data_IF_600089339264
#
_entry.id   IF_600089339264
#
_cell.length_a   1.000
_cell.length_b   1.000
_cell.length_c   1.000
_cell.angle_alpha   90.00
_cell.angle_beta   90.00
_cell.angle_gamma   90.00
#
_symmetry.space_group_name_H-M   'P 1'
#
loop_
_entity.id
_entity.type
_entity.pdbx_description
1 polymer ?
#
# COMPACT_ATOMS: atom_id res chain seq x y z
N UNK A 1 -13.38 5.12 22.20
CA UNK A 1 -12.62 5.00 21.39
C UNK A 1 -12.44 6.35 20.18
N UNK A 2 -11.13 6.85 19.82
CA UNK A 2 -10.90 7.97 19.22
C UNK A 2 -10.91 7.33 17.69
N UNK A 3 -10.76 8.87 17.17
CA UNK A 3 -10.57 8.63 15.51
C UNK A 3 -9.47 9.77 15.42
N UNK A 4 -8.49 8.67 14.75
CA UNK A 4 -6.76 9.57 13.88
C UNK A 4 -6.62 9.42 12.92
N UNK A 5 -5.97 10.77 12.06
CA UNK A 5 -5.74 10.82 10.51
C UNK A 5 -4.13 10.55 10.51
N UNK A 6 -3.81 10.09 9.64
CA UNK A 6 -2.34 9.95 9.14
C UNK A 6 -2.36 10.11 8.04
N UNK A 7 -1.36 11.53 7.50
CA UNK A 7 -1.44 12.03 6.21
C UNK A 7 -0.10 11.88 5.43
N UNK A 8 0.36 11.46 3.81
CA UNK A 8 1.32 11.24 3.45
C UNK A 8 2.49 12.31 3.54
N UNK A 9 2.98 12.52 4.72
CA UNK A 9 4.25 13.06 5.05
C UNK A 9 5.45 12.55 5.05
N UNK A 10 6.72 13.07 5.06
CA UNK A 10 8.09 12.73 5.14
C UNK A 10 7.84 11.90 6.58
N UNK A 11 7.57 11.89 7.64
CA UNK A 11 7.47 11.58 9.15
C UNK A 11 6.66 10.67 9.16
N UNK A 12 5.62 10.48 8.35
CA UNK A 12 4.63 9.39 7.88
C UNK A 12 4.72 8.28 7.02
N UNK A 13 6.04 8.49 5.81
CA UNK A 13 6.15 7.42 4.85
C UNK A 13 7.46 6.95 5.12
N UNK A 14 7.43 5.27 4.67
CA UNK A 14 8.82 4.58 4.51
C UNK A 14 8.03 3.49 3.71
N UNK A 15 9.18 3.01 2.50
CA UNK A 15 9.06 1.51 1.83
C UNK A 15 9.93 0.56 2.21
N UNK A 16 9.63 0.06 3.69
CA UNK A 16 10.37 -0.97 4.50
C UNK A 16 9.76 -0.80 5.23
N UNK A 17 9.21 -2.89 5.72
CA UNK A 17 9.23 -3.06 7.03
C UNK A 17 9.85 -2.77 7.86
N UNK A 18 10.39 -2.27 9.30
CA UNK A 18 11.17 -2.69 10.45
C UNK A 18 10.99 -2.38 11.70
N UNK A 19 11.24 -3.15 12.64
CA UNK A 19 10.97 -3.18 14.20
C UNK A 19 11.59 -1.75 14.81
N UNK A 20 12.46 -1.76 13.55
CA UNK A 20 13.19 -0.59 14.69
C UNK A 20 13.00 0.98 14.05
N UNK A 21 11.70 1.04 12.83
CA UNK A 21 11.21 2.44 12.60
C UNK A 21 10.38 2.83 13.79
N UNK A 22 10.45 4.25 14.66
CA UNK A 22 9.99 4.78 15.33
C UNK A 22 8.43 4.82 15.06
N UNK A 23 7.61 4.64 15.67
CA UNK A 23 5.95 4.78 15.28
C UNK A 23 5.34 6.86 14.67
N UNK A 24 4.97 6.80 14.37
CA UNK A 24 4.34 8.24 13.44
C UNK A 24 3.22 8.54 14.51
N UNK A 25 2.07 7.36 14.94
CA UNK A 25 1.43 7.16 15.96
C UNK A 25 1.39 5.98 17.08
N UNK A 26 0.97 6.55 17.98
CA UNK A 26 0.59 5.30 19.10
C UNK A 26 -1.07 5.63 19.32
N UNK A 27 -1.72 4.38 19.31
CA UNK A 27 -3.30 4.13 19.61
C UNK A 27 -3.75 3.25 20.85
N UNK A 28 -4.74 2.86 21.20
CA UNK A 28 -5.25 2.12 21.94
C UNK A 28 -5.73 1.07 21.03
N UNK A 29 -5.79 0.20 21.60
CA UNK A 29 -7.18 -1.28 20.62
C UNK A 29 -8.55 -0.76 21.01
N UNK A 30 -9.36 -0.55 19.60
CA UNK A 30 -10.59 -0.28 19.25
C UNK A 30 -11.18 1.48 18.73
N UNK A 31 -9.27 2.22 18.86
CA UNK A 31 -9.50 3.15 18.23
C UNK A 31 -9.80 2.87 16.30
N UNK A 32 -9.45 4.35 15.73
CA UNK A 32 -10.15 4.26 14.40
C UNK A 32 -9.11 5.23 13.98
N UNK A 33 -7.98 4.57 12.82
CA UNK A 33 -7.20 5.35 11.98
C UNK A 33 -7.58 5.24 10.64
N UNK A 34 -7.54 6.85 9.94
CA UNK A 34 -7.93 6.86 8.61
C UNK A 34 -6.36 7.36 7.74
N UNK A 35 -5.89 6.43 7.04
CA UNK A 35 -4.81 6.25 6.47
C UNK A 35 -4.78 6.62 4.91
N UNK A 36 -4.56 8.31 5.06
CA UNK A 36 -4.39 9.20 3.32
C UNK A 36 -2.80 8.47 2.56
N UNK A 37 -3.11 7.77 1.88
CA UNK A 37 -1.97 6.61 1.41
C UNK A 37 -1.66 7.51 -0.31
N UNK A 38 -0.24 7.57 -0.04
CA UNK A 38 0.09 7.21 -2.24
C UNK A 38 -0.12 6.41 -3.07
N UNK A 39 0.00 6.80 -3.87
CA UNK A 39 0.54 5.01 -5.01
C UNK A 39 1.46 4.82 -4.45
N UNK A 40 1.47 3.15 -4.67
CA UNK A 40 2.35 2.28 -4.19
C UNK A 40 4.09 2.39 -4.32
N UNK A 41 3.49 2.87 -5.58
CA UNK A 41 5.48 3.93 -6.45
C UNK A 41 5.56 4.70 -6.04
N UNK A 42 5.27 5.38 -5.03
CA UNK A 42 5.26 7.21 -4.50
C UNK A 42 4.87 7.92 -5.38
N UNK A 43 4.24 7.52 -6.53
CA UNK A 43 3.46 8.82 -7.83
C UNK A 43 2.57 9.40 -6.76
N UNK A 44 2.31 10.62 -7.04
CA UNK A 44 1.36 11.80 -6.63
C UNK A 44 0.31 12.04 -7.81
N UNK A 45 0.68 11.66 -9.31
CA UNK A 45 -0.28 11.70 -10.34
C UNK A 45 -0.07 11.09 -11.28
N UNK A 46 -0.60 10.71 -12.41
CA UNK A 46 -0.47 10.11 -13.48
C UNK A 46 0.45 10.54 -14.73
N UNK A 47 1.53 9.85 -14.98
CA UNK A 47 1.91 10.00 -16.13
C UNK A 47 1.02 11.13 -17.71
N UNK A 48 1.33 12.01 -18.15
CA UNK A 48 0.37 12.62 -19.06
C UNK A 48 0.68 11.93 -20.35
N UNK A 49 1.48 10.56 -20.35
CA UNK A 49 2.15 10.31 -21.62
C UNK A 49 1.11 8.98 -22.16
N UNK A 50 0.52 8.64 -21.42
CA UNK A 50 -0.56 7.25 -21.38
C UNK A 50 1.10 5.91 -21.69
N UNK A 51 1.61 6.18 -21.49
CA UNK A 51 2.55 4.86 -21.74
C UNK A 51 3.66 4.85 -20.80
N UNK A 52 3.86 3.61 -20.12
CA UNK A 52 5.10 3.64 -19.36
C UNK A 52 5.80 4.61 -19.46
N UNK A 53 5.98 5.39 -18.29
CA UNK A 53 6.85 6.95 -17.97
C UNK A 53 7.28 6.73 -16.76
N UNK A 54 8.99 6.57 -16.34
CA UNK A 54 9.52 6.88 -15.01
C UNK A 54 9.47 8.64 -14.66
N UNK A 55 8.63 9.13 -15.67
CA UNK A 55 8.45 10.44 -14.99
C UNK A 55 7.35 11.09 -14.50
N UNK A 56 6.63 9.80 -14.00
CA UNK A 56 5.69 10.39 -13.60
C UNK A 56 5.65 10.59 -11.95
N UNK A 57 4.73 12.30 -11.60
CA UNK A 57 5.45 12.96 -10.52
C UNK A 57 5.23 12.20 -9.23
N UNK A 58 6.44 12.24 -8.47
CA UNK A 58 6.85 11.28 -7.39
C UNK A 58 6.55 12.52 -6.02
N UNK A 59 6.63 11.40 -5.04
CA UNK A 59 7.13 12.31 -4.16
C UNK A 59 8.00 12.54 -3.50
N UNK A 60 8.30 13.85 -2.98
CA UNK A 60 9.62 14.21 -2.67
C UNK A 60 9.84 14.73 -1.27
N UNK A 61 11.06 15.03 -0.75
CA UNK A 61 12.23 14.11 -1.01
C UNK A 61 11.94 12.40 -0.98
N UNK A 62 12.70 11.87 -1.47
CA UNK A 62 12.80 10.40 -1.48
C UNK A 62 14.01 10.09 -0.69
N UNK A 63 13.99 9.38 0.27
CA UNK A 63 15.75 8.15 0.22
C UNK A 63 15.82 7.23 0.13
N UNK A 64 16.62 7.10 -1.73
CA UNK A 64 16.89 5.75 -1.91
C UNK A 64 17.12 4.37 -1.46
N UNK A 65 17.67 4.46 0.20
CA UNK A 65 17.86 3.41 0.75
C UNK A 65 16.90 2.48 1.05
N UNK A 66 15.81 3.50 1.80
CA UNK A 66 14.57 3.46 2.61
C UNK A 66 13.49 2.97 1.97
N UNK A 67 13.32 3.99 0.63
CA UNK A 67 11.86 4.03 0.08
C UNK A 67 11.98 3.38 -1.25
N UNK A 68 12.68 2.35 -0.99
CA UNK A 68 13.08 0.97 -2.39
C UNK A 68 11.45 0.75 -2.68
N UNK A 69 10.53 0.22 -1.63
CA UNK A 69 9.72 -0.71 -1.95
C UNK A 69 8.50 0.16 -2.34
N UNK A 70 7.48 -0.67 -1.39
CA UNK A 70 5.70 0.15 -1.50
C UNK A 70 5.99 1.28 -0.25
N UNK A 71 4.92 2.24 -0.74
CA UNK A 71 4.99 3.92 -0.21
C UNK A 71 4.23 3.24 1.04
N UNK A 72 4.38 3.37 1.83
CA UNK A 72 3.69 2.58 3.46
C UNK A 72 3.57 4.24 4.09
N UNK A 73 2.17 3.75 4.72
CA UNK A 73 2.22 5.19 6.04
C UNK A 73 1.71 4.18 7.15
N UNK A 74 2.89 5.11 8.46
CA UNK A 74 2.83 4.51 9.38
C UNK A 74 4.20 5.05 10.05
N UNK A 75 4.82 4.01 10.79
CA UNK A 75 4.11 2.41 11.70
C UNK A 75 3.05 3.45 12.92
N UNK A 76 2.24 2.98 12.89
CA UNK A 76 1.13 2.70 13.94
C UNK A 76 1.59 1.83 15.33
N UNK A 77 1.57 2.09 16.15
CA UNK A 77 2.07 1.33 17.70
C UNK A 77 0.46 1.10 17.94
N UNK A 78 0.46 0.19 18.81
CA UNK A 78 -1.15 0.05 19.17
C UNK A 78 -0.62 -0.56 20.51
N UNK A 79 -0.81 0.13 21.71
CA UNK A 79 -0.91 -0.02 23.29
C UNK A 79 -1.27 -1.26 23.62
N UNK A 80 -0.27 -1.88 24.04
CA UNK A 80 -0.07 -3.17 25.44
C UNK A 80 -0.34 -4.24 24.26
N UNK A 81 -0.09 -3.95 22.47
CA UNK A 81 -0.12 -5.93 21.80
C UNK A 81 1.29 -5.76 22.21
N UNK A 82 1.66 -6.97 21.94
CA UNK A 82 2.99 -7.54 22.99
C UNK A 82 3.23 -8.88 21.67
N UNK A 83 4.35 -9.54 21.67
CA UNK A 83 4.50 -10.81 20.34
C UNK A 83 3.42 -12.09 21.04
N UNK A 84 3.37 -12.39 20.03
CA UNK A 84 2.29 -13.66 20.82
C UNK A 84 0.88 -13.91 20.66
N UNK A 85 0.00 -12.33 20.19
CA UNK A 85 -1.15 -11.74 20.23
C UNK A 85 -1.10 -11.33 18.67
N UNK A 86 -2.40 -11.91 19.11
CA UNK A 86 -3.33 -11.04 17.43
C UNK A 86 -3.88 -9.78 17.31
N UNK A 87 -3.36 -9.12 16.41
CA UNK A 87 -4.33 -7.76 15.89
C UNK A 87 -5.40 -8.18 14.77
N UNK A 88 -6.37 -7.34 15.10
CA UNK A 88 -7.85 -7.82 14.29
C UNK A 88 -7.65 -6.21 14.13
N UNK A 89 -7.65 -6.16 12.37
CA UNK A 89 -8.01 -5.17 11.86
C UNK A 89 -9.49 -5.03 11.10
N UNK A 90 -9.88 -3.74 11.61
CA UNK A 90 -11.39 -4.23 10.69
C UNK A 90 -11.48 -2.79 9.62
N UNK A 91 -11.14 -3.17 8.63
CA UNK A 91 -11.32 -2.61 7.02
C UNK A 91 -13.14 -1.74 7.24
N UNK A 92 -13.13 -0.69 7.53
CA UNK A 92 -14.36 -0.24 7.66
C UNK A 92 -14.61 0.63 6.85
N UNK A 93 -13.62 1.37 5.84
CA UNK A 93 -14.06 1.96 4.54
C UNK A 93 -12.59 1.85 3.81
N UNK A 94 -12.65 2.08 2.20
CA UNK A 94 -11.76 1.89 1.40
C UNK A 94 -12.58 3.14 0.37
N UNK A 95 -11.70 4.22 -0.10
CA UNK A 95 -12.26 5.49 -1.11
C UNK A 95 -11.10 5.36 -2.18
N UNK A 96 -10.66 5.10 -2.95
CA UNK A 96 -10.04 5.53 -3.96
C UNK A 96 -9.92 6.39 -4.02
N UNK A 97 -8.56 7.10 -4.83
CA UNK A 97 -8.44 8.84 -5.47
C UNK A 97 -8.92 8.51 -6.54
N UNK A 98 -8.99 9.51 -7.30
CA UNK A 98 -9.50 10.09 -8.56
C UNK A 98 -8.77 9.49 -9.86
N UNK A 99 -8.00 8.77 -9.80
CA UNK A 99 -7.13 8.42 -10.99
C UNK A 99 -6.36 6.81 -10.13
N UNK A 100 -5.73 5.72 -11.23
CA UNK A 100 -4.75 5.08 -10.94
C UNK A 100 -4.68 4.35 -12.51
N UNK A 101 -3.91 3.37 -12.11
CA UNK A 101 -3.12 2.90 -13.39
C UNK A 101 -2.74 1.32 -13.30
N UNK A 102 -2.71 0.45 -14.53
CA UNK A 102 -2.51 -0.69 -14.62
C UNK A 102 -1.16 -0.84 -15.67
N UNK A 103 -0.09 -1.50 -15.30
CA UNK A 103 0.79 -2.01 -15.91
C UNK A 103 1.24 -3.18 -16.64
N UNK A 104 1.84 -4.02 -17.84
CA UNK A 104 2.22 -5.19 -17.86
C UNK A 104 3.41 -4.90 -18.97
N UNK A 105 4.74 -6.00 -18.79
CA UNK A 105 5.69 -5.86 -19.96
C UNK A 105 6.53 -4.93 -19.15
N UNK A 106 7.59 -4.86 -20.23
CA UNK A 106 9.03 -3.67 -19.77
C UNK A 106 10.02 -3.90 -19.03
N UNK A 107 9.87 -5.33 -18.28
CA UNK A 107 10.91 -5.69 -17.78
C UNK A 107 11.28 -7.11 -17.97
N UNK A 108 12.63 -7.76 -17.37
CA UNK A 108 12.97 -9.07 -17.78
C UNK A 108 12.43 -9.87 -16.99
N UNK A 109 11.28 -10.40 -16.12
CA UNK A 109 10.33 -11.40 -15.74
C UNK A 109 9.75 -12.58 -16.02
N UNK A 110 9.89 -13.76 -15.37
CA UNK A 110 9.67 -14.93 -16.00
C UNK A 110 8.34 -15.08 -16.71
N UNK A 111 7.50 -14.43 -16.38
CA UNK A 111 5.96 -14.10 -17.15
C UNK A 111 6.00 -13.39 -18.71
N UNK A 112 7.16 -12.14 -18.19
CA UNK A 112 7.18 -11.33 -19.35
C UNK A 112 7.70 -11.67 -20.36
N UNK A 113 8.80 -12.69 -20.39
CA UNK A 113 9.52 -13.67 -21.31
C UNK A 113 9.03 -14.82 -22.06
N UNK A 114 7.79 -15.42 -20.98
CA UNK A 114 7.05 -16.28 -21.31
C UNK A 114 6.13 -15.92 -22.54
N UNK A 115 5.34 -14.21 -22.83
CA UNK A 115 4.60 -13.74 -22.93
C UNK A 115 4.90 -12.65 -24.14
N UNK A 116 5.82 -12.82 -24.42
CA UNK A 116 7.12 -11.76 -25.04
C UNK A 116 7.17 -10.42 -24.74
N UNK A 117 6.92 -10.06 -23.56
CA UNK A 117 6.40 -8.39 -23.54
C UNK A 117 7.80 -7.63 -22.70
N UNK A 118 9.08 -8.54 -22.26
CA UNK A 118 9.65 -7.62 -21.86
C UNK A 118 10.00 -6.14 -22.39
N UNK A 119 10.07 -6.35 -23.71
CA UNK A 119 10.71 -4.91 -24.36
C UNK A 119 9.16 -4.42 -25.00
N UNK A 120 7.39 -4.81 -24.39
CA UNK A 120 6.60 -4.09 -24.74
C UNK A 120 5.74 -3.77 -23.62
N UNK A 121 6.07 -2.69 -23.02
CA UNK A 121 5.35 -2.04 -21.64
C UNK A 121 4.13 -1.62 -22.35
N UNK A 122 3.20 -1.55 -21.47
CA UNK A 122 1.39 -1.24 -21.60
C UNK A 122 1.36 -0.56 -20.19
N UNK A 123 0.67 0.78 -20.50
CA UNK A 123 0.51 1.18 -19.67
C UNK A 123 -1.07 1.19 -19.94
N UNK A 124 -2.10 1.37 -18.79
CA UNK A 124 -3.62 1.93 -18.40
C UNK A 124 -3.59 3.02 -17.78
N UNK A 125 -4.49 3.84 -17.99
CA UNK A 125 -4.35 4.98 -17.19
C UNK A 125 -5.51 5.07 -16.55
N UNK A 126 -6.33 5.45 -15.79
CA UNK A 126 -7.87 5.38 -14.99
C UNK A 126 -8.02 6.18 -14.53
N UNK A 127 -9.03 7.07 -14.62
CA UNK A 127 -10.03 8.01 -14.26
C UNK A 127 -11.30 7.49 -13.40
N UNK A 128 -11.23 7.71 -11.97
CA UNK A 128 -11.88 6.84 -11.13
C UNK A 128 -13.16 7.61 -10.47
N UNK A 129 -13.75 7.47 -10.96
CA UNK A 129 -15.38 7.78 -10.62
C UNK A 129 -15.42 6.72 -8.60
N UNK A 130 -14.92 7.59 -7.53
CA UNK A 130 -15.17 7.27 -6.43
C UNK A 130 -16.74 7.16 -5.42
N UNK A 131 -17.76 7.94 -6.15
CA UNK A 131 -19.39 8.09 -6.09
C UNK A 131 -19.66 6.90 -6.39
N UNK A 132 -19.51 6.92 -7.87
CA UNK A 132 -20.07 5.83 -8.64
C UNK A 132 -19.43 4.54 -8.72
N UNK A 133 -18.26 4.08 -8.15
CA UNK A 133 -17.28 2.78 -7.79
C UNK A 133 -17.22 2.67 -8.85
N UNK A 134 -16.26 3.62 -10.19
CA UNK A 134 -16.21 2.91 -11.44
C UNK A 134 -15.27 3.46 -12.37
N UNK A 135 -14.21 3.11 -12.80
CA UNK A 135 -12.79 3.25 -13.40
C UNK A 135 -13.07 3.19 -14.89
N UNK A 136 -12.53 4.18 -15.68
CA UNK A 136 -12.35 4.58 -17.07
C UNK A 136 -11.20 4.66 -18.00
N UNK A 137 -10.76 3.98 -18.44
CA UNK A 137 -9.31 4.05 -19.37
C UNK A 137 -9.21 4.51 -20.50
N UNK A 138 -8.04 5.09 -21.02
CA UNK A 138 -8.25 5.93 -22.09
C UNK A 138 -8.58 5.23 -23.56
N UNK A 139 -8.74 3.61 -23.30
CA UNK A 139 -9.32 3.40 -24.24
C UNK A 139 -11.06 3.52 -24.58
N UNK A 140 -11.53 3.86 -23.16
CA UNK A 140 -12.78 3.82 -23.41
C UNK A 140 -13.34 2.53 -22.29
N UNK A 141 -12.50 1.51 -22.50
CA UNK A 141 -13.04 0.89 -21.24
C UNK A 141 -13.64 0.98 -19.84
N UNK A 142 -14.19 0.60 -19.42
CA UNK A 142 -15.34 0.79 -18.06
C UNK A 142 -15.43 -0.34 -17.15
N UNK A 143 -14.94 -0.31 -15.84
CA UNK A 143 -14.76 -1.52 -14.65
C UNK A 143 -15.67 -0.99 -13.53
N UNK A 144 -16.01 -1.62 -13.05
CA UNK A 144 -16.80 -2.06 -12.02
C UNK A 144 -16.14 -1.54 -10.76
N UNK A 145 -15.84 -1.22 -9.43
CA UNK A 145 -14.58 -1.22 -8.57
C UNK A 145 -14.98 -1.59 -7.21
N UNK A 146 -14.26 -2.42 -6.67
CA UNK A 146 -14.34 -3.20 -5.46
C UNK A 146 -12.41 -2.84 -4.56
N UNK A 147 -12.73 -1.86 -4.01
CA UNK A 147 -11.50 -1.61 -4.09
C UNK A 147 -10.88 -2.52 -2.67
N UNK A 148 -10.10 -2.49 -2.25
CA UNK A 148 -8.75 -3.30 -1.34
C UNK A 148 -7.75 -2.49 -1.36
N UNK A 149 -7.23 -3.16 0.01
CA UNK A 149 -5.35 -2.71 0.13
C UNK A 149 -4.82 -3.82 -0.28
N UNK A 150 -3.95 -3.32 -1.37
CA UNK A 150 -2.67 -4.03 -1.36
C UNK A 150 -2.13 -4.39 -0.23
N UNK A 151 -1.49 -3.83 0.42
CA UNK A 151 -0.05 -3.99 1.58
C UNK A 151 -0.75 -3.77 3.19
N UNK A 152 -0.89 -4.20 3.20
CA UNK A 152 -1.22 -4.41 4.64
C UNK A 152 -0.41 -5.39 5.54
N UNK A 153 0.34 -4.83 7.22
CA UNK A 153 1.35 -5.61 7.93
C UNK A 153 1.82 -4.71 9.05
N UNK A 154 2.29 -5.81 9.28
CA UNK A 154 3.57 -5.23 10.46
C UNK A 154 4.92 -5.89 10.49
N UNK A 155 6.21 -4.98 10.66
CA UNK A 155 7.10 -5.90 10.81
C UNK A 155 7.23 -7.34 11.44
N UNK A 156 8.18 -8.23 11.12
CA UNK A 156 8.19 -9.15 11.77
C UNK A 156 9.45 -8.87 13.07
N UNK A 157 10.09 -10.34 13.90
CA UNK A 157 11.23 -10.22 15.12
C UNK A 157 12.34 -10.16 14.15
N UNK A 158 12.75 -10.06 12.97
CA UNK A 158 13.82 -9.99 11.98
C UNK A 158 14.40 -8.85 12.07
N UNK A 159 15.80 -8.73 12.47
CA UNK A 159 16.09 -6.75 12.76
C UNK A 159 16.71 -6.84 11.08
N UNK A 160 16.99 -4.99 10.85
CA UNK A 160 17.49 -4.59 9.81
C UNK A 160 15.91 -4.32 8.70
N UNK A 161 16.29 -3.65 7.50
CA UNK A 161 15.26 -3.55 6.59
C UNK A 161 15.00 -4.79 5.61
N UNK A 162 13.46 -4.26 5.68
CA UNK A 162 13.18 -5.51 5.58
C UNK A 162 12.00 -5.31 3.80
N UNK A 163 12.52 -6.02 2.65
CA UNK A 163 11.46 -5.52 1.74
C UNK A 163 10.08 -5.80 1.65
N UNK A 164 9.05 -5.00 1.14
CA UNK A 164 7.93 -4.89 1.28
C UNK A 164 7.31 -5.44 0.24
N UNK A 165 7.89 -6.12 -0.61
CA UNK A 165 7.52 -6.86 -2.08
C UNK A 165 6.86 -8.33 -1.42
N UNK A 166 7.72 -9.20 -0.65
CA UNK A 166 6.56 -10.42 -0.15
C UNK A 166 6.20 -10.42 0.99
N UNK A 167 4.85 -11.19 0.71
CA UNK A 167 4.21 -11.25 1.61
C UNK A 167 4.67 -11.89 3.01
N UNK A 168 4.46 -12.37 4.11
CA UNK A 168 5.09 -12.67 5.56
C UNK A 168 4.04 -12.86 6.57
N UNK A 169 4.40 -13.59 6.80
CA UNK A 169 3.34 -14.21 8.14
C UNK A 169 2.26 -13.03 9.31
N UNK A 170 3.27 -11.80 9.70
CA UNK A 170 2.76 -10.56 9.77
C UNK A 170 2.09 -9.29 9.00
N UNK A 171 1.57 -10.09 7.49
CA UNK A 171 1.11 -9.07 6.44
C UNK A 171 2.17 -9.06 5.93
N UNK A 172 1.51 -7.55 4.77
CA UNK A 172 2.42 -7.06 3.87
C UNK A 172 1.81 -6.98 2.69
N UNK A 173 2.51 -7.24 1.67
CA UNK A 173 2.01 -7.32 0.12
C UNK A 173 0.90 -8.43 -0.48
N UNK A 174 0.08 -8.18 0.17
CA UNK A 174 -1.05 -9.25 0.49
C UNK A 174 -1.70 -9.25 -0.90
N UNK A 175 -2.19 -8.37 -1.77
CA UNK A 175 -3.06 -8.39 -3.11
C UNK A 175 -4.19 -9.37 -2.72
N UNK A 176 -4.82 -9.27 -1.53
CA UNK A 176 -5.97 -10.03 -1.16
C UNK A 176 -7.21 -9.03 -1.21
N UNK A 177 -7.33 -9.40 -2.73
CA UNK A 177 -8.67 -9.19 -3.10
C UNK A 177 -10.38 -9.24 -2.38
N UNK A 178 -10.27 -9.95 -1.21
CA UNK A 178 -11.23 -10.51 -0.37
C UNK A 178 -11.64 -9.39 0.63
N UNK A 179 -10.20 -8.21 0.75
CA UNK A 179 -9.77 -7.61 1.94
C UNK A 179 -10.40 -6.27 1.91
N UNK A 180 -11.98 -5.84 1.59
CA UNK A 180 -12.54 -4.83 0.90
C UNK A 180 -13.51 -4.08 2.72
N UNK A 181 -13.91 -3.27 2.21
CA UNK A 181 -14.70 -2.58 3.25
C UNK A 181 -15.68 -3.76 3.87
N UNK A 182 -15.95 -3.59 5.12
CA UNK A 182 -16.72 -4.63 6.14
C UNK A 182 -16.59 -5.34 6.67
N UNK A 183 -14.75 -6.14 6.12
CA UNK A 183 -14.22 -7.35 6.26
C UNK A 183 -13.03 -7.44 7.55
N UNK A 184 -12.49 -8.10 8.01
CA UNK A 184 -11.63 -7.99 9.48
C UNK A 184 -10.29 -9.20 8.38
N UNK A 185 -9.24 -8.90 8.86
CA UNK A 185 -7.81 -9.31 8.81
C UNK A 185 -7.41 -9.28 9.98
N UNK A 186 -6.97 -10.79 10.88
CA UNK A 186 -6.15 -11.12 11.85
C UNK A 186 -4.48 -11.30 11.19
N UNK A 187 -3.91 -11.09 11.82
CA UNK A 187 -2.38 -10.71 11.70
C UNK A 187 -1.83 -11.18 12.94
N UNK A 188 -0.78 -12.12 13.07
CA UNK A 188 0.17 -12.10 14.51
C UNK A 188 0.87 -10.95 14.63
N UNK A 189 0.90 -10.54 15.82
CA UNK A 189 2.13 -9.41 16.16
C UNK A 189 3.47 -10.23 17.08
N UNK A 190 4.36 -9.65 16.05
CA UNK A 190 5.63 -10.34 16.42
C UNK A 190 6.66 -9.39 17.04
N UNK A 191 6.50 -7.82 17.17
CA UNK A 191 6.98 -7.37 18.00
C UNK A 191 6.22 -6.21 19.13
N UNK A 192 6.74 -5.74 20.02
CA UNK A 192 6.28 -4.99 20.66
C UNK A 192 5.55 -4.07 19.81
N UNK A 193 4.56 -3.54 20.83
CA UNK A 193 3.21 -2.63 20.05
C UNK A 193 3.38 -2.61 18.57
N UNK A 194 3.24 -3.75 18.55
CA UNK A 194 3.05 -4.74 16.77
C UNK A 194 3.72 -3.87 15.57
N UNK A 195 3.61 -2.40 15.48
CA UNK A 195 4.02 -1.12 14.55
C UNK A 195 3.21 -1.43 13.03
N UNK A 196 1.90 -1.37 13.46
CA UNK A 196 1.21 -1.56 11.99
C UNK A 196 1.42 -0.45 10.75
#
# INVERSE_FOLDING_TARGET
MAIHSIEPERRTLHGHFSRDLPPCLTINSGDTVVFRTLDARWTVGLSVSGKWDTNAPQFSPLNPELDSGHALCGPVAIRGAKPGMTLEIQIKDIVPGSWGWTFAGGWPHDVNRRLNLVDSPTLLSWSIDSEAMTATNQHGHRVQLRPFMGVMGMPTDEPGILSTAPPRATGGNLDCKELVAGTRLFLPVAVESGLF
#
